data_IF_143139310587
#
_entry.id   IF_143139310587
#
_cell.length_a   1.000
_cell.length_b   1.000
_cell.length_c   1.000
_cell.angle_alpha   90.00
_cell.angle_beta   90.00
_cell.angle_gamma   90.00
#
_symmetry.space_group_name_H-M   'P 1'
#
loop_
_entity.id
_entity.type
_entity.pdbx_description
1 polymer ?
#
# COMPACT_ATOMS: atom_id res chain seq x y z
N UNK A 1 -10.47 -2.42 7.81
CA UNK A 1 -11.08 -1.64 6.91
C UNK A 1 -11.74 -0.73 7.53
N UNK A 2 -11.22 0.37 7.03
CA UNK A 2 -12.70 1.63 7.65
C UNK A 2 -13.79 1.74 7.39
N UNK A 3 -15.21 2.23 7.86
CA UNK A 3 -16.40 2.15 7.17
C UNK A 3 -16.81 2.52 5.72
N UNK A 4 -15.94 3.37 4.88
CA UNK A 4 -15.78 3.81 3.93
C UNK A 4 -15.59 3.11 3.15
N UNK A 5 -14.12 2.29 3.41
CA UNK A 5 -13.88 1.07 2.57
C UNK A 5 -14.45 0.02 1.99
N UNK A 6 -15.14 -0.28 3.49
CA UNK A 6 -16.30 -1.16 3.47
C UNK A 6 -17.97 -0.62 2.67
N UNK A 7 -18.23 0.53 2.09
CA UNK A 7 -19.18 0.69 1.64
C UNK A 7 -18.60 0.86 -0.11
N UNK A 8 -17.38 1.48 -0.32
CA UNK A 8 -17.00 1.11 -1.37
C UNK A 8 -17.09 -0.69 -2.20
N UNK A 9 -16.48 -1.34 -1.20
CA UNK A 9 -16.37 -2.76 -1.62
C UNK A 9 -17.54 -3.29 -1.89
N UNK A 10 -18.70 -3.03 -1.13
CA UNK A 10 -20.11 -3.24 -0.83
C UNK A 10 -20.62 -2.91 -2.79
N UNK A 11 -20.49 -1.72 -2.77
CA UNK A 11 -20.77 -1.14 -4.37
C UNK A 11 -20.22 -1.74 -5.16
N UNK A 12 -18.62 -2.12 -5.31
CA UNK A 12 -17.65 -2.85 -6.41
C UNK A 12 -18.17 -4.06 -6.40
N UNK A 13 -18.29 -4.67 -5.32
CA UNK A 13 -19.05 -6.27 -4.94
C UNK A 13 -20.35 -6.31 -5.83
N UNK A 14 -21.50 -5.61 -5.67
CA UNK A 14 -22.73 -5.80 -6.36
C UNK A 14 -22.41 -5.53 -8.38
N UNK A 15 -21.71 -4.46 -8.53
CA UNK A 15 -21.36 -4.47 -9.84
C UNK A 15 -20.44 -5.34 -10.62
N UNK A 16 -19.60 -6.04 -10.02
CA UNK A 16 -18.71 -6.89 -10.37
C UNK A 16 -19.76 -8.40 -10.27
N UNK A 17 -19.98 -8.40 -9.57
CA UNK A 17 -21.41 -9.81 -9.45
C UNK A 17 -22.68 -10.09 -10.05
N UNK A 18 -23.30 -8.60 -10.13
CA UNK A 18 -23.75 -8.69 -11.71
C UNK A 18 -23.36 -8.63 -13.10
N UNK A 19 -21.58 -8.60 -13.20
CA UNK A 19 -20.82 -8.50 -14.34
C UNK A 19 -20.32 -9.67 -14.83
N UNK A 20 -20.47 -10.40 -13.36
CA UNK A 20 -19.36 -11.77 -13.65
C UNK A 20 -20.69 -13.29 -13.51
N UNK A 21 -22.00 -12.52 -13.43
CA UNK A 21 -22.53 -14.12 -12.21
C UNK A 21 -22.06 -14.41 -11.65
N UNK A 22 -21.60 -14.11 -10.65
CA UNK A 22 -21.01 -14.83 -9.06
C UNK A 22 -22.37 -14.61 -8.14
N UNK A 23 -22.30 -15.46 -6.82
CA UNK A 23 -22.89 -15.00 -5.79
C UNK A 23 -22.10 -13.57 -5.11
N UNK A 24 -22.73 -12.43 -4.87
CA UNK A 24 -22.19 -11.36 -4.11
C UNK A 24 -20.88 -11.93 -3.17
N UNK A 25 -21.47 -12.99 -1.80
CA UNK A 25 -21.02 -13.34 -1.13
C UNK A 25 -19.05 -13.52 -1.21
N UNK A 26 -19.13 -14.10 -2.66
CA UNK A 26 -18.03 -14.58 -2.97
C UNK A 26 -17.47 -13.80 -3.87
N UNK A 27 -17.63 -12.34 -4.41
CA UNK A 27 -17.08 -11.60 -5.26
C UNK A 27 -16.96 -11.13 -3.86
N UNK A 28 -17.39 -10.65 -3.19
CA UNK A 28 -16.78 -9.65 -1.98
C UNK A 28 -15.90 -9.90 -1.53
N UNK A 29 -16.36 -11.51 -0.83
CA UNK A 29 -14.84 -12.34 0.30
C UNK A 29 -13.66 -11.82 -0.50
N UNK A 30 -13.63 -12.52 -2.42
CA UNK A 30 -12.01 -12.27 -3.40
C UNK A 30 -11.81 -10.61 -3.23
N UNK A 31 -13.04 -9.57 -3.21
CA UNK A 31 -12.14 -8.50 -3.42
C UNK A 31 -11.37 -8.06 -1.86
N UNK A 32 -11.96 -8.15 -0.87
CA UNK A 32 -11.46 -8.64 0.50
C UNK A 32 -9.83 -9.01 0.58
N UNK A 33 -10.12 -10.03 0.36
CA UNK A 33 -8.67 -10.87 0.09
C UNK A 33 -7.85 -10.11 -1.13
N UNK A 34 -8.15 -9.48 -1.60
CA UNK A 34 -7.42 -8.73 -2.91
C UNK A 34 -7.00 -7.48 -2.49
N UNK A 35 -7.54 -6.98 -1.97
CA UNK A 35 -6.87 -5.03 -1.18
C UNK A 35 -6.16 -5.66 -0.08
N UNK A 36 -6.61 -6.69 0.63
CA UNK A 36 -5.11 -7.29 1.78
C UNK A 36 -3.61 -7.55 1.50
N UNK A 37 -4.41 -8.64 0.25
CA UNK A 37 -2.40 -8.88 -0.33
C UNK A 37 -2.12 -7.45 -1.26
N UNK A 38 -2.85 -6.58 -1.64
CA UNK A 38 -2.47 -5.12 -1.86
C UNK A 38 -1.55 -4.69 -0.95
N UNK A 39 -2.32 -4.24 0.02
CA UNK A 39 -1.96 -3.62 1.64
C UNK A 39 -0.69 -4.58 1.73
N UNK A 40 -0.34 -5.66 2.01
CA UNK A 40 1.05 -6.03 1.97
C UNK A 40 2.02 -6.33 1.18
N UNK A 41 1.35 -6.19 0.03
CA UNK A 41 2.93 -5.77 -1.12
C UNK A 41 3.08 -4.58 -0.29
N UNK A 42 2.29 -3.57 -0.69
CA UNK A 42 2.50 -1.84 -0.28
C UNK A 42 3.95 -2.26 0.80
N UNK A 43 3.04 -2.37 1.88
CA UNK A 43 4.12 -2.26 2.74
C UNK A 43 4.91 -3.04 3.12
N UNK A 44 5.61 -4.54 2.01
CA UNK A 44 6.88 -5.04 2.06
C UNK A 44 7.56 -4.24 1.58
N UNK A 45 6.89 -3.65 0.07
CA UNK A 45 7.75 -2.52 -0.78
C UNK A 45 8.40 -1.43 0.19
N UNK A 46 7.58 -0.62 1.45
CA UNK A 46 7.80 0.10 1.83
C UNK A 46 8.92 0.02 2.99
N UNK A 47 8.64 -1.31 3.70
CA UNK A 47 9.67 -2.08 4.24
C UNK A 47 11.07 -1.76 3.36
N UNK A 48 11.14 -2.21 2.31
CA UNK A 48 12.25 -2.60 1.79
C UNK A 48 12.99 -1.37 1.24
N UNK A 49 12.08 -0.36 0.56
CA UNK A 49 12.46 0.63 -0.17
C UNK A 49 12.96 1.68 1.15
N UNK A 50 12.58 1.47 2.19
CA UNK A 50 13.09 2.29 3.83
C UNK A 50 14.68 1.50 4.11
N UNK A 51 14.73 0.16 3.72
CA UNK A 51 16.31 -0.71 3.78
C UNK A 51 16.96 -0.02 2.99
N UNK A 52 16.79 0.47 1.47
CA UNK A 52 17.62 1.14 1.03
C UNK A 52 17.53 2.41 1.44
N UNK A 53 18.92 2.51 1.88
CA UNK A 53 19.95 3.94 2.49
C UNK A 53 18.87 5.04 1.97
N UNK A 54 18.20 5.74 2.61
CA UNK A 54 17.48 6.90 2.19
C UNK A 54 18.27 7.83 1.76
N UNK A 55 18.58 7.49 0.18
CA UNK A 55 19.54 8.73 -0.60
C UNK A 55 19.08 10.17 0.02
N UNK A 56 19.67 11.00 0.05
CA UNK A 56 19.33 12.42 0.65
C UNK A 56 18.62 12.84 -0.71
N UNK A 57 17.67 12.99 -1.12
CA UNK A 57 17.28 13.45 -2.59
C UNK A 57 16.90 15.00 -2.78
N UNK A 58 17.78 15.51 -2.00
CA UNK A 58 17.95 16.94 -1.78
C UNK A 58 19.57 17.09 -0.58
N UNK A 59 19.82 16.70 -1.51
CA UNK A 59 21.92 17.46 -1.24
C UNK A 59 21.94 17.81 -2.56
N UNK A 60 21.79 19.01 -3.03
CA UNK A 60 22.22 19.58 -4.32
C UNK A 60 23.84 20.07 -3.85
N UNK A 61 24.82 19.67 -4.81
CA UNK A 61 26.30 19.82 -4.76
C UNK A 61 26.64 20.59 -3.50
N UNK A 62 28.20 19.42 -3.44
CA UNK A 62 29.40 19.70 -2.53
C UNK A 62 29.77 20.57 -1.43
N UNK A 63 28.74 20.28 0.05
CA UNK A 63 29.11 20.68 1.21
C UNK A 63 29.50 19.45 1.77
N UNK A 64 30.87 19.19 2.12
CA UNK A 64 31.76 18.14 2.91
C UNK A 64 31.08 17.69 4.67
N UNK A 65 30.41 16.71 4.39
CA UNK A 65 29.91 16.06 5.73
C UNK A 65 30.40 16.40 6.66
N UNK A 66 30.58 17.16 7.80
CA UNK A 66 31.22 17.25 8.45
C UNK A 66 30.97 15.69 9.61
N UNK A 67 31.72 14.83 9.57
CA UNK A 67 31.30 13.65 10.39
C UNK A 67 30.86 13.75 11.81
N UNK A 68 30.57 14.90 12.52
CA UNK A 68 30.31 15.36 14.15
C UNK A 68 28.92 15.35 14.25
N UNK A 69 28.11 15.47 13.11
CA UNK A 69 26.56 15.17 13.20
C UNK A 69 25.88 13.72 13.54
N UNK A 70 26.91 12.91 13.08
CA UNK A 70 26.05 11.26 13.41
C UNK A 70 27.08 11.17 14.87
N UNK A 71 26.71 11.46 15.35
CA UNK A 71 27.20 10.72 17.26
C UNK A 71 25.76 10.22 17.77
N UNK A 72 25.67 8.71 17.32
CA UNK A 72 24.78 7.92 18.38
C UNK A 72 25.09 8.00 19.64
#
# INVERSE_FOLDING_TARGET
>A
MGSETKTFLDRLGDHLASKWERPYSVVVHWLRVKMSMALLRATDLCLRGTRSKLRPMLIEDDAPINPSILNF
#
